data_IF_682965064360
#
_entry.id   IF_682965064360
#
_cell.length_a   1.000
_cell.length_b   1.000
_cell.length_c   1.000
_cell.angle_alpha   90.00
_cell.angle_beta   90.00
_cell.angle_gamma   90.00
#
_symmetry.space_group_name_H-M   'P 1'
#
loop_
_entity.id
_entity.type
_entity.pdbx_description
1 polymer ?
#
# COMPACT_ATOMS: atom_id res chain seq x y z
N UNK A 1 -13.18 17.93 28.84
CA UNK A 1 -12.12 18.66 27.34
C UNK A 1 -11.43 17.43 27.10
N UNK A 2 -11.99 16.47 26.26
CA UNK A 2 -12.03 15.49 25.09
C UNK A 2 -11.04 15.75 24.38
N UNK A 3 -9.81 15.38 24.00
CA UNK A 3 -8.26 15.53 23.15
C UNK A 3 -9.47 14.48 22.50
N UNK A 4 -9.28 14.25 21.28
CA UNK A 4 -10.27 13.56 20.01
C UNK A 4 -9.33 12.28 19.81
N UNK A 5 -9.13 11.42 20.53
CA UNK A 5 -7.84 9.67 20.60
C UNK A 5 -8.03 9.59 18.94
N UNK A 6 -7.13 10.41 18.49
CA UNK A 6 -6.90 9.59 16.85
C UNK A 6 -7.01 8.27 16.94
N UNK A 7 -8.33 7.72 16.63
CA UNK A 7 -8.42 6.14 16.28
C UNK A 7 -8.18 5.98 14.82
N UNK A 8 -7.63 4.76 14.44
CA UNK A 8 -6.94 4.07 13.02
C UNK A 8 -8.22 3.13 12.63
N UNK A 9 -8.70 3.03 11.76
CA UNK A 9 -9.96 2.07 10.78
C UNK A 9 -9.05 1.29 9.99
N UNK A 10 -9.44 0.06 10.66
CA UNK A 10 -9.10 -1.34 9.57
C UNK A 10 -10.17 -1.35 9.03
N UNK A 11 -10.28 -1.77 7.92
CA UNK A 11 -11.11 -2.22 7.18
C UNK A 11 -10.40 -3.17 6.33
N UNK A 12 -11.32 -4.60 7.19
CA UNK A 12 -11.40 -5.71 6.65
C UNK A 12 -12.58 -6.44 5.41
N UNK A 13 -11.83 -6.38 3.89
CA UNK A 13 -13.18 -7.69 3.32
C UNK A 13 -12.57 -8.65 3.28
N UNK A 14 -13.41 -9.61 4.02
CA UNK A 14 -13.13 -11.45 4.01
C UNK A 14 -14.62 -12.06 3.21
N UNK A 15 -14.40 -13.31 2.98
CA UNK A 15 -15.09 -14.01 2.50
C UNK A 15 -15.49 -14.98 3.33
N UNK A 16 -16.61 -15.68 4.07
CA UNK A 16 -16.62 -16.69 4.63
C UNK A 16 -16.10 -18.26 4.36
N UNK A 17 -15.44 -18.93 5.26
CA UNK A 17 -14.98 -20.21 5.14
C UNK A 17 -13.38 -20.38 4.24
N UNK A 18 -13.00 -18.83 4.28
CA UNK A 18 -11.45 -18.45 3.74
C UNK A 18 -10.41 -18.91 5.11
N UNK A 19 -9.70 -19.54 5.00
CA UNK A 19 -8.57 -20.15 5.91
C UNK A 19 -7.57 -18.63 6.30
N UNK A 20 -7.05 -18.12 5.12
CA UNK A 20 -6.88 -16.79 5.56
C UNK A 20 -7.36 -15.81 5.99
N UNK A 21 -8.62 -15.92 5.73
CA UNK A 21 -9.22 -14.78 6.28
C UNK A 21 -9.43 -14.75 8.02
N UNK A 22 -10.06 -16.17 8.15
CA UNK A 22 -10.04 -16.34 9.61
C UNK A 22 -8.23 -15.83 10.55
N UNK A 23 -7.33 -16.53 9.84
CA UNK A 23 -6.05 -16.14 10.15
C UNK A 23 -5.87 -14.76 10.30
N UNK A 24 -6.03 -13.92 9.72
CA UNK A 24 -6.19 -12.52 9.91
C UNK A 24 -7.31 -11.97 10.40
N UNK A 25 -8.47 -12.31 11.00
CA UNK A 25 -9.60 -12.29 11.93
C UNK A 25 -8.81 -12.26 13.64
N UNK A 26 -8.06 -13.54 13.71
CA UNK A 26 -7.55 -13.51 14.63
C UNK A 26 -6.27 -12.89 15.09
N UNK A 27 -5.57 -12.03 14.51
CA UNK A 27 -4.39 -11.46 14.22
C UNK A 27 -5.18 -10.07 14.51
N UNK A 28 -6.28 -9.63 14.12
CA UNK A 28 -6.42 -8.35 14.30
C UNK A 28 -7.76 -8.05 15.58
N UNK A 29 -8.14 -9.54 16.30
CA UNK A 29 -8.24 -9.03 17.73
C UNK A 29 -7.15 -8.97 18.56
N UNK A 30 -5.97 -9.89 18.55
CA UNK A 30 -4.50 -9.32 19.02
C UNK A 30 -4.64 -8.04 18.77
N UNK A 31 -4.41 -7.62 17.56
CA UNK A 31 -4.47 -5.99 17.44
C UNK A 31 -5.05 -5.12 18.35
N UNK A 32 -6.81 -5.75 18.23
CA UNK A 32 -7.40 -5.10 19.03
C UNK A 32 -6.91 -4.72 20.32
N UNK A 33 -7.06 -6.24 20.92
CA UNK A 33 -6.46 -6.04 22.44
C UNK A 33 -5.11 -5.01 22.87
N UNK A 34 -4.35 -5.17 22.12
CA UNK A 34 -3.26 -4.31 21.99
C UNK A 34 -3.43 -2.99 22.25
N UNK A 35 -3.82 -2.70 20.99
CA UNK A 35 -4.29 -0.97 20.64
C UNK A 35 -5.31 -0.35 21.29
N UNK A 36 -6.27 -1.19 21.78
CA UNK A 36 -7.72 -0.88 22.88
C UNK A 36 -8.52 0.14 21.65
N UNK A 37 -8.76 1.62 22.00
CA UNK A 37 -9.87 2.60 21.48
C UNK A 37 -8.75 3.03 20.74
N UNK A 38 -7.64 2.75 20.17
CA UNK A 38 -6.91 3.62 19.41
C UNK A 38 -6.93 2.97 18.06
N UNK A 39 -7.81 1.76 17.62
CA UNK A 39 -7.94 0.73 16.60
C UNK A 39 -9.21 0.21 16.40
N UNK A 40 -10.12 0.66 15.52
CA UNK A 40 -11.34 0.50 15.18
C UNK A 40 -11.38 -0.76 14.33
N UNK A 41 -12.11 -1.52 14.55
CA UNK A 41 -12.14 -2.40 13.30
C UNK A 41 -13.79 -2.87 12.74
N UNK A 42 -13.79 -2.38 11.39
CA UNK A 42 -14.71 -2.95 10.39
C UNK A 42 -14.85 -4.52 10.03
N UNK A 43 -15.50 -5.11 9.46
CA UNK A 43 -15.44 -6.47 8.96
C UNK A 43 -16.74 -6.42 7.63
N UNK A 44 -16.41 -6.57 6.59
CA UNK A 44 -17.02 -6.27 5.35
C UNK A 44 -16.91 -8.30 4.51
N UNK A 45 -17.93 -8.97 5.14
CA UNK A 45 -18.34 -10.05 3.95
C UNK A 45 -18.53 -9.81 3.04
N UNK A 46 -18.21 -10.68 1.54
CA UNK A 46 -17.91 -10.21 0.55
C UNK A 46 -18.59 -11.05 -0.56
N UNK A 47 -18.02 -12.46 -0.03
CA UNK A 47 -18.88 -13.69 -1.11
C UNK A 47 -20.44 -13.90 -1.41
N UNK A 48 -21.05 -13.38 0.08
CA UNK A 48 -22.18 -13.28 -0.08
C UNK A 48 -23.35 -12.11 0.45
N UNK A 49 -22.40 -11.32 0.23
CA UNK A 49 -22.40 -9.91 0.47
C UNK A 49 -22.50 -9.17 -0.98
N UNK A 50 -23.70 -8.78 -1.85
CA UNK A 50 -23.15 -8.04 -2.98
C UNK A 50 -23.16 -6.44 -2.86
N UNK A 51 -23.88 -5.79 -1.82
CA UNK A 51 -23.50 -4.68 -1.63
C UNK A 51 -22.18 -4.20 -1.11
N UNK A 52 -21.67 -5.29 -0.24
CA UNK A 52 -20.17 -4.78 0.26
C UNK A 52 -18.90 -5.55 -0.92
N UNK A 53 -19.42 -6.53 -1.70
CA UNK A 53 -18.76 -6.71 -3.05
C UNK A 53 -18.35 -5.52 -3.71
N UNK A 54 -19.81 -4.98 -4.31
CA UNK A 54 -19.66 -3.51 -4.96
C UNK A 54 -18.61 -2.58 -4.31
N UNK A 55 -18.82 -2.06 -2.42
CA UNK A 55 -18.22 -1.39 -1.96
C UNK A 55 -16.55 -1.75 -2.28
N UNK A 56 -16.34 -3.21 -2.29
CA UNK A 56 -14.45 -3.29 -2.31
C UNK A 56 -14.42 -2.95 -3.79
N UNK A 57 -15.13 -3.79 -4.72
CA UNK A 57 -14.46 -2.82 -6.05
C UNK A 57 -14.33 -1.24 -6.03
N UNK A 58 -15.47 -1.11 -5.75
CA UNK A 58 -15.21 0.40 -5.88
C UNK A 58 -13.56 0.85 -5.03
N UNK A 59 -13.35 0.70 -3.88
CA UNK A 59 -12.49 0.76 -3.30
C UNK A 59 -11.28 0.35 -3.89
N UNK A 60 -11.28 -1.13 -4.32
CA UNK A 60 -9.58 -0.91 -5.31
C UNK A 60 -9.97 -0.10 -6.36
N UNK A 61 -10.60 0.22 -7.51
CA UNK A 61 -11.07 0.92 -8.18
C UNK A 61 -9.60 2.60 -7.28
N UNK A 62 -10.54 3.28 -6.41
CA UNK A 62 -9.97 4.26 -6.18
C UNK A 62 -8.55 4.01 -5.63
N UNK A 63 -8.27 3.26 -4.90
CA UNK A 63 -6.71 2.66 -4.63
C UNK A 63 -5.86 2.07 -6.18
N UNK A 64 -6.55 2.08 -7.52
CA UNK A 64 -5.53 1.29 -8.09
C UNK A 64 -4.98 -0.08 -8.07
N UNK A 65 -5.66 -0.83 -7.24
CA UNK A 65 -5.49 -2.05 -6.87
C UNK A 65 -6.71 -3.21 -7.56
N UNK A 66 -5.71 -3.76 -8.56
CA UNK A 66 -6.28 -5.32 -9.43
C UNK A 66 -6.05 -6.34 -9.04
N UNK A 67 -5.68 -6.78 -7.75
CA UNK A 67 -5.96 -7.88 -7.11
C UNK A 67 -7.42 -8.27 -6.73
N UNK A 68 -8.02 -9.24 -7.06
CA UNK A 68 -9.24 -9.47 -6.70
C UNK A 68 -9.18 -10.69 -5.81
N UNK A 69 -8.28 -10.78 -4.79
CA UNK A 69 -7.99 -11.98 -3.88
C UNK A 69 -8.58 -11.52 -2.26
N UNK A 70 -8.83 -12.15 -1.73
CA UNK A 70 -9.61 -11.73 0.11
C UNK A 70 -8.43 -12.79 0.91
N UNK A 71 -8.33 -12.70 1.84
CA UNK A 71 -8.54 -11.06 2.69
C UNK A 71 -8.35 -9.76 1.91
N UNK A 72 -8.74 -8.80 2.42
CA UNK A 72 -8.45 -7.79 1.70
C UNK A 72 -8.15 -6.14 2.23
N UNK A 73 -7.49 -5.88 3.14
CA UNK A 73 -7.70 -5.24 3.98
C UNK A 73 -7.23 -3.40 3.99
N UNK A 74 -7.70 -2.50 4.23
CA UNK A 74 -7.32 -1.00 4.16
C UNK A 74 -7.26 -0.70 5.24
N UNK A 75 -5.93 0.42 5.17
CA UNK A 75 -6.01 0.88 6.67
C UNK A 75 -5.90 2.37 6.12
N UNK A 76 -6.49 3.47 5.92
CA UNK A 76 -6.26 4.88 5.41
C UNK A 76 -6.54 4.79 4.20
N UNK A 77 -5.34 4.96 3.28
CA UNK A 77 -5.11 5.03 2.39
C UNK A 77 -4.49 4.17 1.42
N UNK A 78 -4.04 2.81 2.23
CA UNK A 78 -3.27 1.69 1.55
C UNK A 78 -4.60 0.34 1.94
N UNK A 79 -3.97 -0.11 0.77
CA UNK A 79 -4.88 -1.31 0.80
C UNK A 79 -3.76 -2.46 0.56
N UNK A 80 -4.32 -3.92 1.76
CA UNK A 80 -3.35 -5.21 1.28
C UNK A 80 -3.97 -6.08 1.07
N UNK A 81 -3.83 -7.41 0.12
CA UNK A 81 -4.29 -8.53 -0.24
C UNK A 81 -3.84 -9.66 0.32
N UNK A 82 -3.93 -10.72 0.66
CA UNK A 82 -4.23 -11.95 1.50
C UNK A 82 -3.56 -11.63 2.53
N UNK A 83 -3.34 -12.81 3.18
CA UNK A 83 -2.95 -12.59 4.46
C UNK A 83 -1.61 -13.67 4.72
N UNK A 84 -0.26 -13.21 5.60
CA UNK A 84 0.87 -13.79 5.83
C UNK A 84 1.54 -12.83 6.98
N UNK A 85 2.65 -13.20 7.34
CA UNK A 85 3.73 -12.88 8.66
C UNK A 85 4.27 -11.41 7.85
N UNK A 86 4.38 -10.74 6.76
CA UNK A 86 5.15 -9.68 5.91
C UNK A 86 3.71 -9.06 6.00
N UNK A 87 2.55 -9.12 5.80
CA UNK A 87 1.03 -8.44 5.70
C UNK A 87 0.82 -8.11 6.87
N UNK A 88 0.79 -9.03 8.05
CA UNK A 88 0.67 -9.11 9.47
C UNK A 88 1.66 -7.90 9.94
N UNK A 89 3.22 -7.99 9.54
CA UNK A 89 4.09 -6.70 10.04
C UNK A 89 3.27 -5.04 9.01
N UNK A 90 2.92 -5.29 7.99
CA UNK A 90 2.58 -4.38 7.61
C UNK A 90 1.47 -3.66 8.09
N UNK A 91 0.30 -4.35 8.30
CA UNK A 91 -0.57 -3.98 9.35
C UNK A 91 -0.04 -3.03 10.05
N UNK A 92 0.74 -3.69 11.23
CA UNK A 92 0.80 -2.95 12.43
C UNK A 92 1.94 -2.06 12.40
N UNK A 93 2.79 -1.71 11.06
CA UNK A 93 3.24 -0.28 10.50
C UNK A 93 2.09 0.48 10.51
N UNK A 94 1.21 0.23 9.46
CA UNK A 94 0.40 1.12 8.74
C UNK A 94 -0.69 1.65 10.19
N UNK A 95 -0.70 1.07 11.39
CA UNK A 95 -0.93 1.45 12.13
C UNK A 95 -0.54 2.61 12.76
N UNK A 96 0.95 2.23 13.33
CA UNK A 96 1.25 3.12 13.62
C UNK A 96 2.21 4.74 12.98
N UNK A 97 1.83 4.43 12.01
CA UNK A 97 1.96 5.52 10.91
C UNK A 97 0.70 6.23 10.83
N UNK A 98 -0.32 5.52 10.88
CA UNK A 98 -1.46 6.11 10.92
C UNK A 98 -2.11 6.96 12.07
N UNK A 99 -1.90 6.69 13.10
CA UNK A 99 -2.08 6.70 14.97
C UNK A 99 -0.59 8.32 14.53
N UNK A 100 0.11 8.38 13.88
CA UNK A 100 0.78 9.71 13.87
C UNK A 100 0.46 10.78 13.32
N UNK A 101 0.20 10.01 11.86
CA UNK A 101 0.10 11.09 10.74
C UNK A 101 -1.12 10.20 10.09
N UNK A 102 -2.36 10.59 10.59
CA UNK A 102 -3.61 10.27 9.70
C UNK A 102 -3.70 10.48 8.12
N UNK A 103 -3.93 9.09 7.76
CA UNK A 103 -4.55 9.42 6.21
C UNK A 103 -6.12 9.32 5.64
N UNK A 104 -6.14 9.49 4.62
CA UNK A 104 -7.78 9.48 4.75
C UNK A 104 -8.36 8.07 4.81
N UNK A 105 -9.31 7.74 5.83
CA UNK A 105 -9.90 6.85 5.30
C UNK A 105 -10.76 6.48 4.22
N UNK A 106 -10.31 5.85 2.96
CA UNK A 106 -10.95 5.63 1.71
C UNK A 106 -12.02 5.05 1.41
N UNK A 107 -12.13 3.76 2.49
CA UNK A 107 -13.73 3.35 2.42
C UNK A 107 -14.53 3.73 3.10
N UNK A 108 -14.35 4.39 4.44
CA UNK A 108 -15.25 5.57 4.47
C UNK A 108 -16.02 6.65 3.51
N UNK A 109 -14.99 6.96 2.91
CA UNK A 109 -15.59 8.41 1.81
C UNK A 109 -16.19 7.29 0.74
N UNK A 110 -15.61 6.11 0.31
CA UNK A 110 -16.25 5.61 -1.18
C UNK A 110 -18.02 4.91 0.01
N UNK A 111 -18.15 4.48 0.93
CA UNK A 111 -19.38 4.42 1.74
C UNK A 111 -20.38 5.75 1.26
N UNK A 112 -19.48 7.11 1.72
CA UNK A 112 -20.77 7.85 1.71
C UNK A 112 -20.32 8.28 0.39
N UNK A 113 -20.07 8.02 -0.30
CA UNK A 113 -20.73 8.41 -2.16
C UNK A 113 -19.90 9.46 -2.38
N UNK A 114 -18.78 9.64 -1.63
CA UNK A 114 -17.47 10.86 -1.77
C UNK A 114 -16.49 10.36 -3.12
N UNK A 115 -16.86 11.52 -4.13
CA UNK A 115 -15.92 11.31 -5.35
C UNK A 115 -14.19 11.70 -4.74
N UNK A 116 -13.26 10.93 -4.35
CA UNK A 116 -11.73 11.14 -4.17
C UNK A 116 -11.66 11.57 -5.21
N UNK A 117 -11.55 13.06 -5.45
CA UNK A 117 -9.96 13.75 -6.95
C UNK A 117 -8.62 12.93 -6.20
N UNK A 118 -8.54 12.22 -7.39
CA UNK A 118 -7.20 11.81 -7.14
C UNK A 118 -6.08 12.96 -7.35
N UNK A 119 -6.31 13.91 -7.66
CA UNK A 119 -5.19 15.30 -7.88
C UNK A 119 -4.72 15.74 -6.04
N UNK A 120 -5.34 15.33 -4.92
CA UNK A 120 -4.52 15.53 -3.56
C UNK A 120 -4.29 14.34 -3.40
N UNK A 121 -4.16 13.21 -3.62
CA UNK A 121 -3.59 12.14 -3.61
C UNK A 121 -1.92 11.60 -4.02
N UNK A 122 -1.78 12.57 -5.34
CA UNK A 122 -0.81 12.46 -6.02
C UNK A 122 0.66 13.55 -5.57
N UNK A 123 -0.06 14.33 -4.64
CA UNK A 123 0.87 15.72 -4.38
C UNK A 123 2.12 14.44 -2.79
N UNK A 124 0.91 13.65 -2.13
CA UNK A 124 1.35 13.37 -0.59
C UNK A 124 2.06 11.56 -1.19
N UNK A 125 1.96 10.87 -2.42
CA UNK A 125 2.52 9.77 -2.78
C UNK A 125 3.70 9.98 -3.21
N UNK A 126 4.46 11.43 -3.76
CA UNK A 126 5.53 11.71 -4.41
C UNK A 126 6.78 12.01 -3.02
N UNK A 127 6.10 12.53 -1.94
CA UNK A 127 6.91 12.65 -0.72
C UNK A 127 6.97 11.50 0.05
N UNK A 128 6.39 10.40 -0.10
CA UNK A 128 6.23 8.88 0.59
C UNK A 128 6.81 7.68 0.16
N UNK A 129 7.37 8.31 -1.63
CA UNK A 129 8.22 7.37 -2.21
C UNK A 129 9.81 7.28 -2.37
N UNK A 130 10.53 6.97 -1.26
CA UNK A 130 11.38 6.40 -1.71
C UNK A 130 12.40 6.41 0.05
N UNK A 131 12.42 5.69 0.03
CA UNK A 131 13.21 4.53 1.59
C UNK A 131 13.81 3.39 1.24
N UNK A 132 14.33 3.40 0.64
CA UNK A 132 15.17 2.48 -0.15
C UNK A 132 16.00 2.27 0.58
N UNK A 133 16.35 1.34 1.73
CA UNK A 133 17.61 1.56 2.96
C UNK A 133 18.96 0.76 2.41
N UNK A 134 19.06 0.55 0.57
CA UNK A 134 20.45 0.25 0.78
C UNK A 134 20.71 0.89 -0.25
N UNK A 135 20.78 2.09 -0.66
CA UNK A 135 22.08 2.76 -1.44
C UNK A 135 21.28 4.81 -1.02
N UNK A 136 22.23 5.41 -0.45
CA UNK A 136 22.34 6.49 0.27
C UNK A 136 21.91 7.78 -0.51
N UNK A 137 21.26 8.55 0.51
CA UNK A 137 20.29 9.51 0.01
C UNK A 137 20.99 10.08 -1.16
N UNK A 138 20.05 10.19 -2.47
CA UNK A 138 20.52 10.69 -3.98
C UNK A 138 18.80 11.94 -3.53
N UNK A 139 19.71 13.29 -3.24
CA UNK A 139 18.83 14.14 -3.53
C UNK A 139 18.26 14.41 -4.67
N UNK A 140 17.44 14.04 -5.41
CA UNK A 140 16.72 13.83 -6.77
C UNK A 140 16.42 14.94 -7.00
N UNK A 141 17.01 16.43 -6.60
CA UNK A 141 16.78 17.58 -7.16
C UNK A 141 17.60 18.31 -7.38
N UNK A 142 19.05 17.65 -7.38
CA UNK A 142 20.14 18.15 -7.90
C UNK A 142 20.66 17.41 -9.04
N UNK A 143 20.60 16.13 -9.19
CA UNK A 143 20.56 15.45 -10.56
C UNK A 143 20.39 15.43 -11.97
N UNK A 144 20.93 16.88 -12.64
CA UNK A 144 21.02 17.18 -13.59
C UNK A 144 20.72 16.44 -14.83
N UNK A 145 19.63 16.31 -15.61
CA UNK A 145 19.26 14.81 -16.69
C UNK A 145 20.36 14.83 -18.07
N UNK A 146 21.73 15.48 -17.47
CA UNK A 146 23.04 14.79 -18.60
C UNK A 146 23.52 13.61 -17.87
N UNK A 147 23.61 14.26 -16.44
CA UNK A 147 24.39 12.88 -15.51
C UNK A 147 23.47 11.92 -15.69
N UNK A 148 22.42 11.85 -15.25
CA UNK A 148 21.72 10.49 -15.35
C UNK A 148 21.93 9.54 -16.66
N UNK A 149 21.72 10.22 -17.81
CA UNK A 149 22.01 9.67 -19.08
C UNK A 149 23.63 9.70 -19.12
N UNK A 150 24.63 10.03 -18.80
CA UNK A 150 26.04 9.22 -18.95
C UNK A 150 25.93 8.06 -17.76
N UNK A 151 25.33 8.32 -16.71
CA UNK A 151 25.35 6.82 -15.85
C UNK A 151 24.66 5.61 -16.82
N UNK A 152 23.32 5.98 -17.04
CA UNK A 152 22.68 5.15 -17.77
C UNK A 152 23.89 4.49 -19.10
N UNK A 153 24.14 5.19 -19.93
CA UNK A 153 25.11 5.15 -20.48
C UNK A 153 26.08 4.22 -20.74
N UNK A 154 26.96 4.77 -19.70
CA UNK A 154 27.88 3.90 -18.89
C UNK A 154 27.83 2.21 -18.94
N UNK A 155 26.50 2.51 -18.13
CA UNK A 155 26.12 0.96 -17.79
C UNK A 155 25.31 -0.43 -18.93
N UNK A 156 25.45 0.55 -19.55
CA UNK A 156 24.74 0.22 -20.95
C UNK A 156 26.08 -0.30 -21.71
N UNK A 157 26.78 0.17 -21.72
CA UNK A 157 27.87 -0.01 -22.22
C UNK A 157 29.20 -0.97 -21.96
N UNK A 158 28.84 -1.25 -20.63
CA UNK A 158 29.47 -2.24 -20.14
C UNK A 158 28.66 -3.80 -20.09
N UNK A 159 27.56 -3.87 -21.13
CA UNK A 159 26.70 -5.31 -20.85
C UNK A 159 27.99 -6.44 -21.45
N UNK A 160 28.64 -7.66 -21.50
CA UNK A 160 29.11 -8.63 -21.75
C UNK A 160 28.69 -9.16 -23.35
N UNK A 161 27.57 -9.28 -23.99
CA UNK A 161 27.31 -9.10 -25.49
C UNK A 161 27.62 -8.02 -26.20
N UNK A 162 27.60 -7.08 -25.50
CA UNK A 162 28.19 -5.86 -26.32
C UNK A 162 29.20 -5.87 -27.15
N UNK A 163 30.16 -6.55 -26.15
CA UNK A 163 31.63 -6.74 -25.90
C UNK A 163 31.68 -7.70 -26.76
N UNK A 164 31.24 -9.20 -26.71
CA UNK A 164 31.24 -9.68 -28.02
C UNK A 164 31.42 -9.75 -28.88
N UNK A 165 30.20 -9.24 -29.51
CA UNK A 165 30.09 -8.44 -30.92
C UNK A 165 30.80 -7.49 -31.42
N UNK A 166 31.73 -6.94 -30.51
CA UNK A 166 32.55 -5.73 -30.94
C UNK A 166 33.77 -6.76 -31.24
N UNK A 167 34.28 -7.93 -30.74
CA UNK A 167 35.31 -8.51 -30.98
C UNK A 167 35.41 -9.26 -32.19
N UNK A 168 33.77 -9.86 -32.42
CA UNK A 168 33.47 -10.95 -33.56
C UNK A 168 33.77 -9.61 -35.22
N UNK A 169 33.25 -8.13 -34.89
CA UNK A 169 33.45 -7.41 -36.27
C UNK A 169 34.86 -7.30 -36.55
N UNK A 170 36.26 -7.20 -35.47
CA UNK A 170 37.58 -6.93 -35.41
C UNK A 170 38.47 -7.77 -35.92
N UNK A 171 37.63 -9.00 -36.02
CA UNK A 171 38.57 -10.43 -35.96
C UNK A 171 38.38 -10.81 -37.24
#
# INVERSE_FOLDING_TARGET
>A
LGADAKSVTINLFYGQECPHCEEEQEYLEQIKDRYGDNVDIKKYEVWHNTSNDKLLTKVREVLKNDDKGVPYTVIGDTGLTGYNDNVASQITKLIAQNLKDPTIDVVSYVEQGKEISVAENEKKIEDSFVSVPIIGEVDAKNVSLPLVAAVLGLVDGFNPCAMWVLLFLIS
#
